data_IF_646247370795
#
_entry.id   IF_646247370795
#
_cell.length_a   1.000
_cell.length_b   1.000
_cell.length_c   1.000
_cell.angle_alpha   90.00
_cell.angle_beta   90.00
_cell.angle_gamma   90.00
#
_symmetry.space_group_name_H-M   'P 1'
#
loop_
_entity.id
_entity.type
_entity.pdbx_description
1 polymer ?
#
# COMPACT_ATOMS: atom_id res chain seq x y z
N UNK A 1 -7.44 -10.94 11.98
CA UNK A 1 -7.73 -9.90 11.10
C UNK A 1 -8.21 -8.40 11.46
N UNK A 2 -7.21 -7.63 11.62
CA UNK A 2 -7.31 -6.23 12.14
C UNK A 2 -8.07 -4.80 11.19
N UNK A 3 -9.21 -4.55 10.96
CA UNK A 3 -9.72 -2.88 10.40
C UNK A 3 -9.52 -1.91 11.93
N UNK A 4 -8.63 -1.32 11.10
CA UNK A 4 -8.43 -0.18 11.95
C UNK A 4 -8.60 1.38 11.20
N UNK A 5 -9.58 2.51 11.59
CA UNK A 5 -9.76 3.84 11.25
C UNK A 5 -9.40 4.66 11.90
N UNK A 6 -8.51 5.28 11.49
CA UNK A 6 -7.61 6.68 11.89
C UNK A 6 -8.26 7.85 10.70
N UNK A 7 -9.19 8.57 12.09
CA UNK A 7 -9.44 9.71 11.38
C UNK A 7 -8.32 10.98 11.08
N UNK A 8 -8.29 11.38 9.65
CA UNK A 8 -7.56 12.60 9.16
C UNK A 8 -7.80 13.47 8.47
N UNK A 9 -8.86 14.29 9.13
CA UNK A 9 -9.43 15.42 8.43
C UNK A 9 -8.32 16.52 7.78
N UNK A 10 -7.45 16.67 8.23
CA UNK A 10 -5.88 17.00 7.89
C UNK A 10 -5.73 16.70 6.80
N UNK A 11 -5.54 15.83 6.35
CA UNK A 11 -5.26 14.66 4.85
C UNK A 11 -5.87 15.39 3.76
N UNK A 12 -5.77 16.49 3.23
CA UNK A 12 -6.12 17.04 2.30
C UNK A 12 -4.88 16.74 1.19
N UNK A 13 -5.22 17.18 -0.03
CA UNK A 13 -3.73 16.91 -1.02
C UNK A 13 -4.08 17.64 -2.25
N UNK A 14 -5.42 18.23 -2.23
CA UNK A 14 -5.60 18.92 -3.79
C UNK A 14 -5.21 20.34 -3.83
N UNK A 15 -5.36 21.07 -2.39
CA UNK A 15 -5.18 22.14 -1.93
C UNK A 15 -3.82 22.51 -1.40
N UNK A 16 -2.40 21.66 -0.78
CA UNK A 16 -1.52 22.36 -0.71
C UNK A 16 -1.03 20.06 -0.14
N UNK A 17 0.16 20.66 -0.25
CA UNK A 17 1.18 19.07 0.02
C UNK A 17 0.87 19.51 1.63
N UNK A 18 0.46 18.09 1.93
CA UNK A 18 -0.12 17.51 3.08
C UNK A 18 1.74 17.61 4.24
N UNK A 19 1.05 17.91 5.67
CA UNK A 19 2.73 17.56 6.17
C UNK A 19 2.67 15.97 6.62
N UNK A 20 3.81 15.44 5.77
CA UNK A 20 3.58 13.80 5.24
C UNK A 20 4.02 13.47 6.82
N UNK A 21 5.22 14.51 8.05
CA UNK A 21 5.11 13.57 9.08
C UNK A 21 4.68 13.86 10.10
N UNK A 22 3.52 15.02 9.81
CA UNK A 22 2.12 15.13 10.91
C UNK A 22 1.61 14.29 11.06
N UNK A 23 0.83 13.77 9.71
CA UNK A 23 -0.05 12.47 9.39
C UNK A 23 0.89 10.92 9.25
N UNK A 24 1.71 11.27 8.97
CA UNK A 24 2.83 10.35 9.05
C UNK A 24 2.83 9.74 10.52
N UNK A 25 3.06 10.35 11.35
CA UNK A 25 2.68 9.97 12.71
C UNK A 25 1.63 9.33 13.17
N UNK A 26 0.63 9.91 13.45
CA UNK A 26 -1.05 9.51 13.71
C UNK A 26 -1.08 8.04 13.02
N UNK A 27 -0.71 8.15 11.44
CA UNK A 27 -1.22 6.21 10.93
C UNK A 27 -0.16 5.38 11.73
N UNK A 28 1.27 5.95 11.78
CA UNK A 28 2.04 5.25 12.32
C UNK A 28 1.89 4.72 13.83
N UNK A 29 1.22 5.08 14.40
CA UNK A 29 0.84 5.17 15.84
C UNK A 29 0.09 3.80 15.64
N UNK A 30 -1.17 4.38 15.33
CA UNK A 30 -2.24 3.12 14.42
C UNK A 30 -1.16 1.80 14.56
N UNK A 31 -0.58 1.74 13.63
CA UNK A 31 0.12 0.58 13.26
C UNK A 31 0.82 0.05 14.27
N UNK A 32 1.75 0.53 15.46
CA UNK A 32 2.18 0.34 15.76
C UNK A 32 1.37 -0.50 17.29
N UNK A 33 0.44 -0.18 17.64
CA UNK A 33 -0.30 -0.47 18.66
C UNK A 33 -0.72 -2.01 18.08
N UNK A 34 -1.13 -1.96 16.89
CA UNK A 34 -1.35 -3.58 16.35
C UNK A 34 -0.23 -4.19 16.57
N UNK A 35 0.68 -4.01 15.67
CA UNK A 35 1.50 -5.02 14.97
C UNK A 35 2.70 -4.62 15.50
N UNK A 36 2.97 -3.94 17.11
CA UNK A 36 5.06 -3.77 17.22
C UNK A 36 5.66 -5.20 17.19
N UNK A 37 6.74 -4.74 17.09
CA UNK A 37 7.59 -5.80 16.80
C UNK A 37 7.40 -6.89 15.52
N UNK A 38 6.64 -7.10 14.68
CA UNK A 38 5.83 -7.64 13.46
C UNK A 38 7.08 -6.97 12.21
N UNK A 39 7.23 -7.83 11.43
CA UNK A 39 7.95 -7.77 10.20
C UNK A 39 6.59 -8.07 9.27
N UNK A 40 6.25 -6.44 8.43
CA UNK A 40 5.23 -6.37 7.45
C UNK A 40 5.39 -5.78 6.32
N UNK A 41 4.90 -6.07 5.44
CA UNK A 41 4.64 -5.25 3.92
C UNK A 41 3.52 -4.05 4.06
N UNK A 42 4.01 -3.14 3.72
CA UNK A 42 2.54 -2.02 3.94
C UNK A 42 2.28 -1.54 2.25
N UNK A 43 0.87 -1.59 1.72
CA UNK A 43 0.95 -1.05 0.61
C UNK A 43 -0.47 -0.32 0.59
N UNK A 44 -0.08 1.14 0.22
CA UNK A 44 -1.30 2.36 0.18
C UNK A 44 -1.93 1.86 -1.01
N UNK A 45 -3.45 2.70 -0.98
CA UNK A 45 -4.09 2.77 -2.05
C UNK A 45 -5.00 3.72 -2.13
N UNK A 46 -5.16 3.85 -3.40
CA UNK A 46 -6.64 5.11 -3.58
C UNK A 46 -7.35 4.79 -3.83
N UNK A 47 -9.12 5.28 -3.59
CA UNK A 47 -10.59 4.61 -4.20
C UNK A 47 -10.17 5.33 -5.34
N UNK A 48 -9.21 6.66 -5.69
CA UNK A 48 -9.56 7.22 -7.39
C UNK A 48 -8.64 5.91 -8.42
N UNK A 49 -8.25 4.98 -7.97
CA UNK A 49 -7.57 3.86 -8.52
C UNK A 49 -8.49 3.13 -9.09
N UNK A 50 -10.01 3.01 -8.17
CA UNK A 50 -11.45 2.25 -8.18
C UNK A 50 -12.46 2.76 -8.47
N UNK A 51 -12.57 2.97 -9.31
CA UNK A 51 -13.86 4.62 -9.51
C UNK A 51 -15.22 3.55 -9.46
N UNK A 52 -15.48 2.27 -9.30
CA UNK A 52 -16.73 1.47 -9.13
C UNK A 52 -16.76 1.06 -7.80
N UNK A 53 -15.56 1.30 -6.63
CA UNK A 53 -15.88 1.03 -5.25
C UNK A 53 -15.40 1.77 -4.42
N UNK A 54 -16.41 2.07 -3.55
CA UNK A 54 -16.13 2.70 -2.14
C UNK A 54 -15.10 2.23 -1.43
N UNK A 55 -14.24 2.85 -0.31
CA UNK A 55 -13.51 2.62 0.76
C UNK A 55 -13.51 1.13 1.51
N UNK A 56 -14.58 0.92 1.53
CA UNK A 56 -15.67 -0.15 2.65
C UNK A 56 -15.01 -1.14 1.19
N UNK A 57 -16.20 -1.47 0.06
CA UNK A 57 -15.83 -2.26 -0.66
C UNK A 57 -14.16 -2.64 -0.89
N UNK A 58 -13.20 -1.89 -1.20
CA UNK A 58 -12.13 -1.94 -1.32
C UNK A 58 -11.52 -2.52 -0.25
N UNK A 59 -11.81 -2.78 1.17
CA UNK A 59 -11.58 -3.37 2.30
C UNK A 59 -12.08 -4.57 2.26
N UNK A 60 -13.42 -5.03 1.94
CA UNK A 60 -13.94 -5.89 1.72
C UNK A 60 -13.66 -7.33 0.66
N UNK A 61 -12.95 -6.36 -0.26
CA UNK A 61 -12.27 -7.56 -1.74
C UNK A 61 -10.92 -7.84 -1.11
N UNK A 62 -10.10 -6.76 -0.36
CA UNK A 62 -8.77 -7.10 0.34
C UNK A 62 -9.13 -8.22 1.42
N UNK A 63 -9.89 -7.67 2.29
CA UNK A 63 -10.05 -8.90 3.37
C UNK A 63 -10.37 -10.56 2.97
N UNK A 64 -10.65 -10.36 1.49
CA UNK A 64 -11.52 -11.72 1.18
C UNK A 64 -10.51 -12.62 -0.20
N UNK A 65 -9.95 -11.49 -0.60
CA UNK A 65 -9.10 -12.19 -1.43
C UNK A 65 -7.66 -11.84 -1.49
N UNK A 66 -7.34 -11.20 -0.09
CA UNK A 66 -5.84 -10.78 0.05
C UNK A 66 -5.57 -9.62 -0.61
N UNK A 67 -6.26 -9.19 -1.78
CA UNK A 67 -5.26 -7.82 -2.40
C UNK A 67 -6.76 -6.94 -3.08
N UNK A 68 -6.24 -5.56 -3.02
CA UNK A 68 -7.28 -5.21 -4.33
C UNK A 68 -7.11 -5.23 -6.14
N UNK A 69 -6.20 -6.24 -6.24
CA UNK A 69 -6.18 -6.58 -7.55
C UNK A 69 -7.02 -7.71 -8.05
N UNK A 70 -8.44 -7.45 -7.82
CA UNK A 70 -9.64 -8.32 -7.88
C UNK A 70 -10.35 -9.02 -9.12
N UNK A 71 -9.01 -8.59 -10.37
CA UNK A 71 -9.46 -9.37 -11.61
C UNK A 71 -8.50 -10.36 -12.52
N UNK A 72 -9.51 -11.31 -11.36
CA UNK A 72 -8.48 -12.87 -11.89
C UNK A 72 -8.35 -13.23 -13.66
N UNK A 73 -9.06 -12.46 -14.30
CA UNK A 73 -8.96 -12.40 -15.73
C UNK A 73 -7.99 -11.43 -16.50
N UNK A 74 -7.68 -10.37 -15.86
CA UNK A 74 -7.01 -9.60 -16.16
C UNK A 74 -5.43 -9.91 -16.64
N UNK A 75 -5.30 -10.15 -17.92
CA UNK A 75 -4.20 -10.43 -18.49
C UNK A 75 -2.85 -9.34 -18.58
N UNK A 76 -1.57 -9.47 -18.36
CA UNK A 76 -0.65 -8.80 -18.12
C UNK A 76 0.19 -8.15 -16.76
N UNK A 77 1.24 -7.90 -16.72
CA UNK A 77 2.04 -7.34 -15.71
C UNK A 77 0.98 -5.88 -15.71
N UNK A 78 0.41 -5.13 -14.29
CA UNK A 78 0.12 -3.70 -14.50
C UNK A 78 0.95 -3.17 -14.85
N UNK A 79 2.59 -3.11 -15.07
CA UNK A 79 3.49 -2.35 -15.38
C UNK A 79 4.51 -2.67 -16.61
N UNK A 80 4.27 -2.28 -17.63
CA UNK A 80 4.26 -2.37 -19.09
C UNK A 80 6.15 -2.35 -19.20
N UNK A 81 6.45 -1.84 -18.42
CA UNK A 81 7.84 -1.10 -17.70
C UNK A 81 8.25 -2.21 -17.08
N UNK A 82 8.43 -3.52 -16.84
CA UNK A 82 8.59 -4.11 -15.63
C UNK A 82 9.06 -5.58 -16.20
N UNK A 83 10.02 -5.97 -16.90
CA UNK A 83 10.50 -7.02 -17.65
C UNK A 83 10.97 -7.94 -16.57
N UNK A 84 10.07 -9.35 -17.21
CA UNK A 84 9.66 -10.78 -17.21
C UNK A 84 9.38 -10.84 -15.70
N UNK A 85 9.23 -10.42 -14.66
CA UNK A 85 8.34 -10.49 -13.75
C UNK A 85 7.31 -10.41 -13.22
N UNK A 86 6.50 -11.37 -13.04
CA UNK A 86 5.39 -11.35 -12.16
C UNK A 86 5.24 -10.75 -11.15
N UNK A 87 4.49 -9.48 -10.59
CA UNK A 87 4.53 -9.09 -9.43
C UNK A 87 2.97 -9.07 -8.58
N UNK A 88 2.59 -9.44 -7.82
CA UNK A 88 1.48 -9.62 -7.23
C UNK A 88 1.00 -7.80 -6.31
N UNK A 89 2.14 -7.90 -5.80
CA UNK A 89 1.86 -6.86 -4.90
C UNK A 89 2.96 -5.67 -4.95
N UNK A 90 2.65 -4.14 -4.98
CA UNK A 90 3.96 -3.28 -4.46
C UNK A 90 3.30 -2.73 -3.22
N UNK A 91 4.93 -2.72 -2.43
CA UNK A 91 4.53 -2.14 -0.75
C UNK A 91 6.24 -2.09 0.08
N UNK A 92 5.74 -1.06 1.13
CA UNK A 92 7.27 -0.76 1.83
C UNK A 92 7.20 -2.14 3.11
N UNK A 93 8.40 -2.83 2.46
CA UNK A 93 8.90 -3.85 3.98
C UNK A 93 9.46 -2.69 5.04
N UNK A 94 9.13 -3.31 5.91
CA UNK A 94 9.49 -2.68 7.69
C UNK A 94 9.30 -3.46 8.79
N UNK A 95 9.87 -3.87 9.86
CA UNK A 95 9.59 -3.77 10.74
C UNK A 95 9.33 -2.61 12.10
N UNK A 96 7.55 -3.18 12.09
CA UNK A 96 7.07 -2.33 13.31
C UNK A 96 8.09 -1.88 14.49
N UNK A 97 8.35 -0.89 14.64
CA UNK A 97 9.51 -0.39 15.39
C UNK A 97 8.76 1.14 16.21
N UNK A 98 9.23 1.63 17.46
CA UNK A 98 9.20 2.79 18.41
C UNK A 98 9.84 3.98 17.41
N UNK A 99 10.20 3.88 16.15
CA UNK A 99 10.85 5.27 15.51
C UNK A 99 10.60 4.60 13.87
N UNK A 100 9.45 4.01 14.07
CA UNK A 100 9.36 3.66 12.45
C UNK A 100 8.59 4.80 11.75
N UNK A 101 9.09 5.67 10.49
CA UNK A 101 8.46 6.05 9.97
C UNK A 101 7.92 5.76 8.77
N UNK A 102 6.70 5.13 8.70
CA UNK A 102 6.76 4.39 7.34
C UNK A 102 5.00 5.29 6.38
N UNK A 103 4.33 5.85 7.01
CA UNK A 103 3.17 6.25 6.55
C UNK A 103 3.69 7.96 6.14
N UNK A 104 4.38 8.48 6.46
CA UNK A 104 5.34 9.76 5.56
C UNK A 104 5.73 9.26 4.54
N UNK A 105 6.16 8.07 4.64
CA UNK A 105 7.51 7.64 3.42
C UNK A 105 6.22 7.23 1.98
N UNK A 106 5.20 6.72 2.53
CA UNK A 106 3.72 6.01 1.96
C UNK A 106 3.06 7.57 1.15
N UNK A 107 2.46 8.35 2.39
CA UNK A 107 1.97 9.54 1.43
C UNK A 107 2.88 10.53 0.73
N UNK A 108 4.11 10.86 1.03
CA UNK A 108 5.22 11.40 -0.02
C UNK A 108 5.02 11.00 -1.49
N UNK A 109 5.45 9.18 -1.38
CA UNK A 109 5.01 8.69 -2.78
C UNK A 109 4.04 9.00 -3.26
N UNK A 110 2.81 8.70 -2.49
CA UNK A 110 2.00 8.90 -3.90
C UNK A 110 1.44 10.47 -3.90
N UNK A 111 1.79 11.59 -2.95
CA UNK A 111 1.82 12.92 -3.46
C UNK A 111 2.84 12.99 -4.84
N UNK A 112 3.27 13.14 -4.57
CA UNK A 112 4.78 13.35 -5.27
C UNK A 112 4.98 12.37 -6.81
N UNK A 113 4.75 11.39 -6.52
CA UNK A 113 4.72 10.21 -8.01
C UNK A 113 3.61 10.74 -8.30
N UNK A 114 2.77 10.50 -7.85
CA UNK A 114 1.05 10.55 -8.40
C UNK A 114 1.40 12.03 -9.63
N UNK A 115 2.16 13.49 -9.13
CA UNK A 115 1.93 14.18 -9.86
C UNK A 115 2.97 14.25 -10.94
N UNK A 116 4.18 13.42 -10.69
CA UNK A 116 4.82 13.10 -12.00
C UNK A 116 4.20 11.88 -13.01
N UNK A 117 3.24 11.12 -12.40
CA UNK A 117 2.56 10.18 -13.73
C UNK A 117 1.57 10.61 -14.13
N UNK A 118 0.78 11.59 -13.35
CA UNK A 118 -0.82 11.93 -13.68
C UNK A 118 -0.71 13.26 -13.80
N UNK A 119 -0.38 14.22 -13.20
CA UNK A 119 -0.22 15.56 -13.71
C UNK A 119 -1.05 16.27 -12.13
N UNK A 120 -1.64 15.28 -10.77
CA UNK A 120 -1.84 15.82 -9.82
C UNK A 120 -1.91 15.17 -8.90
N UNK A 121 -1.97 15.64 -7.73
CA UNK A 121 -1.83 14.96 -6.45
C UNK A 121 -3.12 13.36 -5.87
N UNK A 122 -2.63 12.68 -5.82
CA UNK A 122 -3.56 11.48 -5.41
C UNK A 122 -3.51 11.29 -3.94
N UNK A 123 -5.20 11.10 -3.06
CA UNK A 123 -4.91 10.84 -1.71
C UNK A 123 -4.64 9.44 -1.76
N UNK A 124 -4.41 8.85 -0.35
CA UNK A 124 -4.17 7.55 0.68
C UNK A 124 -5.37 7.21 0.93
N UNK A 125 -6.66 6.20 1.04
CA UNK A 125 -7.61 6.03 1.24
C UNK A 125 -7.62 4.52 2.37
N UNK A 126 -6.91 3.83 1.74
CA UNK A 126 -6.53 2.70 2.63
C UNK A 126 -5.08 2.21 2.67
N UNK A 127 -4.76 1.68 3.82
CA UNK A 127 -3.01 0.89 3.98
C UNK A 127 -3.49 -0.56 4.75
N UNK A 128 -3.22 -1.41 3.84
CA UNK A 128 -2.76 -3.06 4.03
C UNK A 128 -1.81 -3.44 4.82
N UNK A 129 -1.85 -4.17 5.35
CA UNK A 129 -0.66 -4.41 6.20
C UNK A 129 -0.44 -6.20 5.83
N UNK A 130 0.59 -6.22 5.54
CA UNK A 130 0.52 -7.66 5.37
C UNK A 130 1.90 -8.39 5.83
N UNK A 131 1.75 -9.98 6.36
CA UNK A 131 2.27 -10.63 7.10
C UNK A 131 4.05 -10.63 5.89
N UNK A 132 5.27 -10.13 6.39
CA UNK A 132 6.43 -10.53 5.39
C UNK A 132 6.58 -11.65 5.06
N UNK A 133 6.55 -12.53 5.61
CA UNK A 133 6.72 -13.99 5.85
C UNK A 133 5.64 -14.76 4.93
N UNK A 134 5.07 -14.35 4.60
CA UNK A 134 3.87 -14.48 3.72
C UNK A 134 4.17 -14.00 2.46
N UNK A 135 4.87 -13.39 2.58
CA UNK A 135 5.43 -12.66 1.00
C UNK A 135 6.48 -13.00 0.27
N UNK A 136 7.23 -12.97 -0.80
CA UNK A 136 8.25 -13.29 -1.44
C UNK A 136 8.79 -11.60 -2.60
N UNK A 137 10.05 -11.02 -1.92
CA UNK A 137 10.51 -9.81 -3.03
C UNK A 137 10.67 -10.17 -3.84
N UNK A 138 10.77 -9.71 -5.13
CA UNK A 138 10.77 -9.65 -6.17
C UNK A 138 11.64 -8.34 -6.43
N UNK A 139 12.90 -9.08 -6.95
CA UNK A 139 14.18 -8.12 -7.32
C UNK A 139 13.69 -7.61 -8.93
N UNK A 140 13.59 -6.39 -8.98
CA UNK A 140 13.34 -5.80 -10.62
C UNK A 140 13.48 -4.45 -10.75
N UNK A 141 13.44 -3.91 -11.96
CA UNK A 141 13.28 -2.89 -12.31
C UNK A 141 13.17 -2.51 -13.66
N UNK A 142 12.60 -0.77 -12.81
CA UNK A 142 11.52 -0.29 -13.74
C UNK A 142 12.11 0.41 -15.16
N UNK A 143 11.41 0.52 -16.13
CA UNK A 143 12.41 0.67 -17.47
C UNK A 143 12.91 2.00 -17.68
N UNK A 144 14.06 2.32 -18.50
CA UNK A 144 14.91 3.61 -18.29
C UNK A 144 15.46 3.57 -16.91
N UNK A 145 15.47 3.20 -15.97
CA UNK A 145 16.34 3.05 -14.86
C UNK A 145 17.01 2.21 -14.66
N UNK A 146 18.96 2.23 -14.00
CA UNK A 146 19.51 1.76 -14.06
C UNK A 146 19.63 1.06 -12.58
N UNK A 147 18.79 1.47 -11.60
CA UNK A 147 18.57 0.85 -10.17
C UNK A 147 17.40 -0.29 -10.08
N UNK A 148 18.39 -0.72 -9.48
CA UNK A 148 17.59 -2.24 -8.86
C UNK A 148 16.49 -2.41 -7.65
N UNK A 149 15.05 -2.36 -7.73
CA UNK A 149 14.06 -2.49 -6.64
C UNK A 149 13.71 -3.24 -5.91
N UNK A 150 13.28 -3.70 -5.03
CA UNK A 150 12.66 -4.78 -4.16
C UNK A 150 11.37 -4.16 -3.03
N UNK A 151 10.90 -3.63 -3.68
CA UNK A 151 9.19 -3.13 -3.24
C UNK A 151 8.19 -4.14 -4.06
N UNK A 152 8.53 -4.76 -4.66
CA UNK A 152 7.58 -5.85 -5.70
C UNK A 152 7.65 -7.10 -5.09
N UNK A 153 6.74 -8.02 -4.69
CA UNK A 153 5.88 -8.93 -3.92
C UNK A 153 5.31 -10.06 -4.77
N UNK A 154 5.34 -10.73 -4.67
CA UNK A 154 4.82 -12.17 -4.39
C UNK A 154 4.02 -12.73 -3.33
N UNK A 155 2.91 -13.52 -3.78
CA UNK A 155 2.20 -13.91 -2.41
C UNK A 155 3.28 -15.71 -2.47
N UNK A 156 3.50 -16.20 -0.82
CA UNK A 156 4.29 -17.51 -0.83
C UNK A 156 3.15 -18.36 -1.10
N UNK A 157 1.82 -18.09 -0.78
CA UNK A 157 0.92 -19.28 -1.63
C UNK A 157 -0.24 -18.69 -2.31
N UNK A 158 -0.26 -18.23 -3.14
CA UNK A 158 -0.97 -17.57 -4.08
C UNK A 158 -2.74 -17.78 -3.57
N UNK A 159 -3.07 -19.35 -3.60
CA UNK A 159 -4.37 -19.77 -3.07
C UNK A 159 -5.35 -19.26 -2.36
N UNK A 160 -3.83 -18.72 -1.29
CA UNK A 160 -3.94 -18.42 0.38
C UNK A 160 -3.46 -16.91 0.62
N UNK A 161 -4.13 -16.30 -0.32
CA UNK A 161 -3.44 -14.78 -0.21
C UNK A 161 -4.03 -13.99 0.88
N UNK A 162 -5.44 -14.29 1.02
CA UNK A 162 -5.99 -13.55 2.13
C UNK A 162 -5.33 -13.70 3.33
N UNK A 163 -4.72 -14.77 3.73
CA UNK A 163 -4.42 -15.17 5.18
C UNK A 163 -2.72 -14.26 5.32
N UNK A 164 -1.99 -13.95 4.26
CA UNK A 164 -1.42 -12.98 4.37
C UNK A 164 -1.75 -11.33 4.69
N UNK A 165 -3.15 -11.22 4.33
CA UNK A 165 -3.17 -9.78 5.40
C UNK A 165 -3.47 -9.82 7.04
N UNK A 166 -2.64 -8.93 7.83
CA UNK A 166 -2.40 -8.95 9.16
C UNK A 166 -3.94 -8.16 9.41
N UNK A 167 -4.02 -7.05 8.71
CA UNK A 167 -4.80 -5.72 9.10
C UNK A 167 -5.08 -4.51 7.62
N UNK A 168 -5.77 -3.74 8.03
CA UNK A 168 -6.59 -2.66 6.91
C UNK A 168 -6.31 -1.42 7.71
N UNK A 169 -5.63 -0.34 7.64
CA UNK A 169 -5.88 1.00 8.06
C UNK A 169 -6.80 1.49 7.09
N UNK A 170 -8.16 2.39 7.20
CA UNK A 170 -8.97 2.93 7.15
C UNK A 170 -8.80 4.44 7.32
N UNK A 171 -8.12 5.50 6.04
CA UNK A 171 -8.09 6.57 6.56
C UNK A 171 -8.97 7.63 5.78
N UNK A 172 -9.99 8.25 7.37
CA UNK A 172 -11.25 8.64 7.30
C UNK A 172 -11.03 10.02 6.90
N UNK A 173 -12.11 10.99 6.87
CA UNK A 173 -11.99 12.24 6.50
C UNK A 173 -12.72 12.90 7.93
#
# INVERSE_FOLDING_TARGET
MVVVTVPLPQYGVVANEPDHAEIGQLVDDAIREHFAGRKIVARGLSVDDHPNHTVDDLINIILTTGTDRYDPNRTGDRYANISGKHIDLFGFRRTVTPRMNLFANLSWGFYHGSIEVRGHPTRLDIVTVYDASQLRAVLHQYEGRSDRKRDGFRFADPHHAADAVLGVVKLDR
#
